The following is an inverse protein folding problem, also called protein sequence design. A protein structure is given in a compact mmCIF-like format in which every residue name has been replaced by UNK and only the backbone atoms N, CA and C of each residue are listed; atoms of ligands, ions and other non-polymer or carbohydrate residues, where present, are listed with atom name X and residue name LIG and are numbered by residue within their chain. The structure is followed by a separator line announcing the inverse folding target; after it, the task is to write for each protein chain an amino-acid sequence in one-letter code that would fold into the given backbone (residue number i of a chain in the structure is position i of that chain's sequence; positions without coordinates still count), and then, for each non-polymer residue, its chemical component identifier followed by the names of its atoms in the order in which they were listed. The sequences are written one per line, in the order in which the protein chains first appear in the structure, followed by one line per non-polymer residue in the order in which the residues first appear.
data_IF_809152425347
#
_entry.id   IF_809152425347
#
_cell.length_a   1.000
_cell.length_b   1.000
_cell.length_c   1.000
_cell.angle_alpha   90.00
_cell.angle_beta   90.00
_cell.angle_gamma   90.00
#
_symmetry.space_group_name_H-M   'P 1'
#
loop_
_entity.id
_entity.type
_entity.pdbx_description
1 polymer ?
#
# COMPACT_ATOMS: atom_id res chain seq x y z
N UNK A 1 32.44 0.63 -3.70
CA UNK A 1 31.46 1.42 -2.54
C UNK A 1 30.32 0.56 -2.82
N UNK A 2 29.89 0.16 -1.57
CA UNK A 2 29.19 -1.12 -1.56
C UNK A 2 26.82 0.08 -1.39
N UNK A 3 26.45 -0.63 -2.73
CA UNK A 3 25.44 0.10 -2.90
C UNK A 3 24.08 -0.57 -1.91
N UNK A 4 23.26 0.01 -1.15
CA UNK A 4 22.15 -0.57 -0.37
C UNK A 4 21.16 -1.14 -1.04
N UNK A 5 20.66 -2.68 -1.06
CA UNK A 5 19.86 -2.97 -1.36
C UNK A 5 18.37 -1.90 -1.53
N UNK A 6 17.68 -1.85 -2.95
CA UNK A 6 16.51 -1.37 -3.30
C UNK A 6 15.33 -0.51 -1.53
N UNK A 7 15.08 0.59 -1.58
CA UNK A 7 14.08 0.91 -0.56
C UNK A 7 12.79 0.82 -0.41
N UNK A 8 12.07 0.35 0.16
CA UNK A 8 10.77 0.70 0.56
C UNK A 8 10.41 1.29 1.78
N UNK A 9 9.16 2.32 1.63
CA UNK A 9 8.99 3.24 2.72
C UNK A 9 7.65 2.76 3.43
N UNK A 10 7.50 2.44 4.47
CA UNK A 10 6.71 1.44 5.01
C UNK A 10 5.78 2.07 6.21
N UNK A 11 6.11 3.21 6.88
CA UNK A 11 5.16 3.74 8.40
C UNK A 11 4.33 4.57 7.75
N UNK A 12 2.96 4.02 8.13
CA UNK A 12 1.85 5.36 8.03
C UNK A 12 1.23 5.17 6.50
N UNK A 13 1.63 4.30 5.63
CA UNK A 13 1.24 4.23 4.42
C UNK A 13 -0.50 3.80 3.95
N UNK A 14 -1.28 4.55 3.64
CA UNK A 14 -2.60 4.39 3.90
C UNK A 14 -3.49 4.52 2.42
N UNK A 15 -2.68 5.56 1.45
CA UNK A 15 -3.02 5.77 0.62
C UNK A 15 -2.47 5.98 -0.76
N UNK A 16 -2.99 6.10 -1.83
CA UNK A 16 -2.41 5.99 -3.09
C UNK A 16 -1.25 6.77 -3.26
N UNK A 17 -1.58 7.90 -2.68
CA UNK A 17 -1.19 8.97 -3.11
C UNK A 17 0.12 8.79 -2.36
N UNK A 18 0.35 8.77 -1.28
CA UNK A 18 1.72 8.38 -0.30
C UNK A 18 2.02 7.32 -0.90
N UNK A 19 1.57 6.38 -1.47
CA UNK A 19 2.64 5.42 -2.88
C UNK A 19 3.43 6.52 -3.79
N UNK A 20 3.09 7.29 -4.15
CA UNK A 20 3.16 7.60 -5.64
C UNK A 20 4.50 8.48 -4.91
N UNK A 21 4.09 9.39 -3.91
CA UNK A 21 5.18 10.39 -2.89
C UNK A 21 6.14 9.52 -2.84
N UNK A 22 6.05 7.93 -1.75
CA UNK A 22 7.71 7.71 -1.74
C UNK A 22 8.21 7.27 -2.88
N UNK A 23 7.95 6.92 -3.96
CA UNK A 23 8.38 6.43 -5.23
C UNK A 23 8.67 7.69 -6.00
N UNK A 24 8.24 8.93 -5.65
CA UNK A 24 8.65 10.10 -6.20
C UNK A 24 9.69 10.50 -5.24
N UNK A 25 10.13 10.19 -4.15
CA UNK A 25 10.97 10.33 -3.35
C UNK A 25 11.98 9.93 -3.50
N UNK A 26 12.18 8.61 -4.21
CA UNK A 26 12.85 7.60 -4.71
C UNK A 26 13.24 6.73 -3.81
N UNK A 27 12.45 5.94 -3.00
CA UNK A 27 11.81 4.77 -2.72
C UNK A 27 11.35 3.84 -4.37
N UNK A 28 11.87 2.58 -4.13
CA UNK A 28 11.51 1.34 -4.86
C UNK A 28 10.10 1.07 -4.96
N UNK A 29 9.23 1.35 -3.85
CA UNK A 29 7.72 1.27 -3.75
C UNK A 29 7.61 1.22 -1.84
N UNK A 30 6.35 0.68 -1.76
CA UNK A 30 5.37 1.10 -0.36
C UNK A 30 5.46 -0.10 0.39
N UNK A 31 5.15 0.05 1.75
CA UNK A 31 4.48 -0.86 2.35
C UNK A 31 3.25 -0.55 2.99
N UNK A 32 2.30 -1.32 2.73
CA UNK A 32 0.97 -0.48 4.22
C UNK A 32 0.04 -2.10 4.81
N UNK A 33 0.84 -1.77 5.74
CA UNK A 33 0.17 -2.79 7.08
C UNK A 33 -0.84 -2.57 7.68
N UNK A 34 -0.93 -1.63 8.41
CA UNK A 34 -2.06 -0.88 9.49
C UNK A 34 -3.28 -0.51 8.55
N UNK A 35 -3.55 0.00 6.98
CA UNK A 35 -4.61 0.09 6.32
C UNK A 35 -5.02 -1.12 6.14
N UNK A 36 -4.46 -2.16 5.73
CA UNK A 36 -5.12 -3.62 5.35
C UNK A 36 -5.58 -4.31 6.86
N UNK A 37 -5.42 -3.97 7.67
CA UNK A 37 -5.21 -4.75 8.70
C UNK A 37 -6.48 -3.94 9.38
N UNK A 38 -7.19 -2.55 9.25
CA UNK A 38 -8.08 -2.12 9.19
C UNK A 38 -9.30 -2.30 8.55
N UNK A 39 -8.93 -2.56 7.54
CA UNK A 39 -9.79 -3.33 6.48
C UNK A 39 -10.69 -4.57 7.20
N UNK A 40 -9.77 -5.09 7.55
CA UNK A 40 -9.67 -6.64 7.80
C UNK A 40 -11.15 -6.73 9.40
N UNK A 41 -10.52 -5.99 9.96
CA UNK A 41 -11.02 -5.63 11.49
C UNK A 41 -12.67 -4.67 11.00
N UNK A 42 -12.53 -4.21 10.27
CA UNK A 42 -14.11 -3.86 10.17
C UNK A 42 -15.07 -4.52 9.57
N UNK A 43 -14.73 -5.71 8.93
CA UNK A 43 -15.24 -6.35 8.24
C UNK A 43 -15.47 -7.91 8.60
N UNK A 44 -15.03 -8.28 10.21
CA UNK A 44 -14.76 -9.24 10.60
C UNK A 44 -15.85 -10.34 10.50
N UNK A 45 -17.06 -10.10 10.78
CA UNK A 45 -18.13 -10.90 9.94
C UNK A 45 -18.85 -10.91 8.48
N UNK A 46 -18.58 -9.99 7.94
CA UNK A 46 -18.54 -9.75 6.54
C UNK A 46 -17.49 -10.02 5.55
N UNK A 47 -17.52 -11.73 4.98
CA UNK A 47 -16.15 -12.21 4.20
C UNK A 47 -16.05 -11.46 2.74
N UNK A 48 -17.15 -11.72 2.17
CA UNK A 48 -17.44 -11.07 0.96
C UNK A 48 -17.14 -9.41 0.62
N UNK A 49 -17.29 -8.90 2.16
CA UNK A 49 -17.25 -7.43 1.85
C UNK A 49 -16.15 -7.00 2.31
N UNK A 50 -15.03 -7.29 3.27
CA UNK A 50 -13.57 -7.37 3.32
C UNK A 50 -13.02 -7.29 2.32
N UNK A 51 -13.46 -8.94 0.84
CA UNK A 51 -12.30 -9.06 0.18
C UNK A 51 -12.75 -8.43 -0.72
N UNK A 52 -13.87 -7.83 -1.19
CA UNK A 52 -13.84 -6.33 -1.90
C UNK A 52 -13.43 -5.47 -1.83
N UNK A 53 -13.39 -4.96 -0.66
CA UNK A 53 -12.74 -3.59 -0.30
C UNK A 53 -11.16 -3.80 0.27
N UNK A 54 -10.45 -5.27 0.52
CA UNK A 54 -9.70 -5.76 0.12
C UNK A 54 -8.28 -5.55 -1.11
N UNK A 55 -9.82 -5.68 -2.00
CA UNK A 55 -8.87 -5.66 -3.50
C UNK A 55 -8.87 -4.74 -4.16
N UNK A 56 -10.08 -3.70 -3.48
CA UNK A 56 -10.10 -2.17 -4.30
C UNK A 56 -9.45 -1.69 -3.56
N UNK A 57 -8.98 -1.38 -2.34
CA UNK A 57 -7.83 -0.98 -1.68
C UNK A 57 -6.03 -1.30 -2.24
N UNK A 58 -6.09 -2.86 -2.72
CA UNK A 58 -4.71 -2.87 -3.11
C UNK A 58 -4.99 -3.06 -4.42
N UNK A 59 -6.08 -3.02 -5.41
CA UNK A 59 -5.79 -2.83 -7.02
C UNK A 59 -5.40 -0.60 -6.96
N UNK A 60 -6.03 0.00 -5.88
CA UNK A 60 -6.05 1.75 -5.93
C UNK A 60 -4.12 1.67 -5.74
N UNK A 61 -3.75 0.97 -4.56
CA UNK A 61 -2.82 1.17 -3.99
C UNK A 61 -1.42 0.70 -5.31
N UNK A 62 -1.65 -0.35 -5.56
CA UNK A 62 -0.79 -0.86 -6.88
C UNK A 62 -0.86 0.45 -8.57
N UNK A 63 -2.42 0.40 -8.49
CA UNK A 63 -1.99 1.57 -9.60
C UNK A 63 -1.21 2.59 -9.25
N UNK A 64 -0.98 3.30 -8.17
CA UNK A 64 -0.37 4.62 -7.75
C UNK A 64 1.37 3.78 -7.68
N UNK A 65 1.76 2.40 -8.13
CA UNK A 65 3.18 2.23 -8.58
C UNK A 65 3.44 2.05 -9.89
N UNK A 66 2.38 2.37 -10.99
CA UNK A 66 3.36 2.68 -11.60
C UNK A 66 3.55 4.06 -12.53
N UNK A 67 4.63 4.59 -12.65
CA UNK A 67 5.01 5.63 -13.17
C UNK A 67 4.56 5.84 -14.46
N UNK A 68 4.01 6.83 -14.98
CA UNK A 68 3.36 7.21 -16.55
C UNK A 68 4.77 7.08 -17.14
#
# INVERSE_FOLDING_TARGET
MQQAPPTLQGFDVSTPDQVADAISAGATGAISGSAIVRIIEKNRDYEETMLAELKAFVMSMKAATRQQ
#
